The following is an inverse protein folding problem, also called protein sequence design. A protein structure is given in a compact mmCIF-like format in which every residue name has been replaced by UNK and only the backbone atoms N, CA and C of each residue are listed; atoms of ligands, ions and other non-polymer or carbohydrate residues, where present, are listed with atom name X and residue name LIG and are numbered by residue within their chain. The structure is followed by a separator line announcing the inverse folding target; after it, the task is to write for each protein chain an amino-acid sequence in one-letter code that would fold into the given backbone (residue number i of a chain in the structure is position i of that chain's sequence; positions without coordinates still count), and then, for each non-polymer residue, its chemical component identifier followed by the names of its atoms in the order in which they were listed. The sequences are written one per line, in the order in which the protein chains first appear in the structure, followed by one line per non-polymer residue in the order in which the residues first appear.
data_IF_350578039530
#
_entry.id   IF_350578039530
#
_cell.length_a   1.000
_cell.length_b   1.000
_cell.length_c   1.000
_cell.angle_alpha   90.00
_cell.angle_beta   90.00
_cell.angle_gamma   90.00
#
_symmetry.space_group_name_H-M   'P 1'
#
loop_
_entity.id
_entity.type
_entity.pdbx_description
1 polymer ?
#
# COMPACT_ATOMS: atom_id res chain seq x y z
N UNK A 1 -16.38 6.76 25.97
CA UNK A 1 -15.86 7.32 24.62
C UNK A 1 -15.60 7.19 23.66
N UNK A 2 -16.43 7.88 22.79
CA UNK A 2 -16.65 8.02 21.56
C UNK A 2 -15.40 8.62 20.62
N UNK A 3 -15.21 7.02 19.75
CA UNK A 3 -13.54 7.50 18.71
C UNK A 3 -14.98 7.61 17.40
N UNK A 4 -14.77 9.02 16.67
CA UNK A 4 -15.42 8.83 15.59
C UNK A 4 -14.32 8.75 14.38
N UNK A 5 -14.17 8.41 13.47
CA UNK A 5 -13.51 7.76 12.25
C UNK A 5 -14.29 8.82 11.06
N UNK A 6 -13.09 9.49 10.06
CA UNK A 6 -13.52 10.21 9.07
C UNK A 6 -12.60 10.09 7.90
N UNK A 7 -12.90 9.92 6.56
CA UNK A 7 -12.24 9.42 5.27
C UNK A 7 -12.07 10.93 4.72
N UNK A 8 -10.72 11.25 4.67
CA UNK A 8 -10.35 12.50 4.09
C UNK A 8 -9.55 12.03 2.75
N UNK A 9 -9.96 12.69 1.91
CA UNK A 9 -9.32 12.86 0.58
C UNK A 9 -7.83 13.33 0.69
N UNK A 10 -7.37 12.71 -0.22
CA UNK A 10 -5.56 12.94 -0.02
C UNK A 10 -4.80 14.43 -0.10
N UNK A 11 -5.88 14.87 -1.32
CA UNK A 11 -5.44 16.27 -1.51
C UNK A 11 -5.94 17.46 -0.67
N UNK A 12 -6.60 16.69 0.87
CA UNK A 12 -6.88 17.81 1.63
C UNK A 12 -6.41 17.42 2.77
N UNK A 13 -5.92 16.26 3.30
CA UNK A 13 -5.07 15.84 4.28
C UNK A 13 -4.46 16.63 5.50
N UNK A 14 -3.29 17.28 4.43
CA UNK A 14 -2.36 18.52 4.64
C UNK A 14 -3.45 19.67 5.59
N UNK A 15 -4.14 20.22 5.19
CA UNK A 15 -5.15 21.17 5.80
C UNK A 15 -6.00 20.84 6.46
N UNK A 16 -6.33 19.48 6.96
CA UNK A 16 -6.98 19.13 7.43
C UNK A 16 -6.20 19.01 9.03
N UNK A 17 -4.87 18.21 8.74
CA UNK A 17 -4.03 17.95 10.10
C UNK A 17 -3.93 19.29 10.88
N UNK A 18 -3.72 20.78 10.29
CA UNK A 18 -3.18 21.73 10.53
C UNK A 18 -4.26 22.54 11.52
N UNK A 19 -5.24 22.53 11.17
CA UNK A 19 -6.90 22.64 11.83
C UNK A 19 -7.05 22.10 12.78
N UNK A 20 -7.12 20.76 12.59
CA UNK A 20 -7.44 19.57 13.61
C UNK A 20 -5.66 19.96 15.28
N UNK A 21 -5.06 20.40 14.97
CA UNK A 21 -3.72 20.62 15.39
C UNK A 21 -3.75 21.92 16.14
N UNK A 22 -4.31 22.86 15.39
CA UNK A 22 -4.79 24.13 16.03
C UNK A 22 -6.20 23.81 16.65
N UNK A 23 -6.79 22.94 16.30
CA UNK A 23 -8.16 22.87 17.68
C UNK A 23 -7.75 21.57 18.76
N UNK A 24 -6.34 21.34 18.91
CA UNK A 24 -5.51 20.77 20.28
C UNK A 24 -6.34 18.97 19.94
N UNK A 25 -7.11 18.75 18.91
CA UNK A 25 -7.59 17.22 18.80
C UNK A 25 -6.43 15.99 18.72
N UNK A 26 -6.10 15.36 19.56
CA UNK A 26 -5.02 13.92 19.44
C UNK A 26 -6.39 13.65 18.22
N UNK A 27 -5.58 13.51 17.06
CA UNK A 27 -5.62 12.23 15.61
C UNK A 27 -4.70 11.07 15.46
N UNK A 28 -4.96 9.54 15.07
CA UNK A 28 -4.06 8.98 14.58
C UNK A 28 -4.75 9.09 12.90
N UNK A 29 -3.94 8.89 12.71
CA UNK A 29 -3.66 8.59 10.61
C UNK A 29 -3.78 7.11 10.48
N UNK A 30 -4.85 6.28 10.06
CA UNK A 30 -5.15 5.03 9.72
C UNK A 30 -4.68 5.40 8.37
N UNK A 31 -3.69 4.71 7.89
CA UNK A 31 -3.35 4.48 6.72
C UNK A 31 -3.78 2.80 6.78
N UNK A 32 -4.65 3.01 5.64
CA UNK A 32 -4.94 1.35 4.87
C UNK A 32 -3.76 0.82 4.20
N UNK A 33 -3.50 -0.25 5.13
CA UNK A 33 -2.35 -0.71 4.35
C UNK A 33 -3.12 -1.95 3.62
N UNK A 34 -3.24 -1.83 2.44
CA UNK A 34 -3.72 -2.11 1.00
C UNK A 34 -3.01 -3.62 0.88
N UNK A 35 -4.41 -4.75 1.64
CA UNK A 35 -3.97 -5.98 1.26
C UNK A 35 -3.09 -6.50 -0.24
N UNK A 36 -2.19 -7.74 -0.46
CA UNK A 36 -2.29 -7.67 -2.38
C UNK A 36 -3.70 -8.30 -2.49
N UNK A 37 -4.47 -8.30 -3.28
CA UNK A 37 -5.30 -9.52 -4.19
C UNK A 37 -5.22 -10.74 -3.69
N UNK A 38 -6.09 -11.62 -4.20
CA UNK A 38 -5.82 -12.55 -3.76
C UNK A 38 -5.08 -13.27 -5.19
N UNK A 39 -5.14 -12.83 -6.23
CA UNK A 39 -4.20 -13.53 -7.59
C UNK A 39 -2.61 -13.02 -7.25
N UNK A 40 -2.05 -11.77 -6.65
CA UNK A 40 -0.89 -11.10 -5.95
C UNK A 40 -0.28 -12.20 -5.14
N UNK A 41 -0.95 -12.86 -4.03
CA UNK A 41 -0.73 -13.64 -2.43
C UNK A 41 -0.24 -14.63 -3.53
N UNK A 42 -1.21 -15.41 -4.70
CA UNK A 42 -0.83 -16.59 -5.67
C UNK A 42 0.05 -16.32 -6.01
N UNK A 43 0.28 -15.52 -6.50
CA UNK A 43 1.82 -15.15 -7.26
C UNK A 43 2.95 -15.23 -6.47
N UNK A 44 2.78 -14.74 -4.92
CA UNK A 44 3.83 -14.98 -4.45
C UNK A 44 4.20 -15.77 -4.05
N UNK A 45 3.17 -16.82 -3.53
CA UNK A 45 3.35 -17.81 -3.01
C UNK A 45 3.87 -19.00 -3.91
N UNK A 46 3.86 -19.03 -5.36
CA UNK A 46 4.54 -19.94 -6.22
C UNK A 46 5.69 -19.33 -6.56
N UNK A 47 5.99 -18.13 -6.39
CA UNK A 47 7.27 -17.46 -6.20
C UNK A 47 8.54 -18.30 -5.25
N UNK A 48 7.76 -18.04 -3.74
CA UNK A 48 8.61 -18.72 -2.72
C UNK A 48 8.44 -19.75 -2.89
N UNK A 49 7.67 -21.00 -3.52
CA UNK A 49 7.74 -22.33 -3.73
C UNK A 49 9.03 -22.73 -4.93
N UNK A 50 9.52 -21.98 -5.27
CA UNK A 50 10.52 -22.08 -6.43
C UNK A 50 10.08 -22.34 -8.19
N UNK A 51 8.81 -21.98 -8.46
CA UNK A 51 8.08 -22.20 -9.16
C UNK A 51 8.09 -21.03 -10.29
N UNK A 52 9.40 -20.07 -10.02
CA UNK A 52 9.54 -18.57 -10.82
C UNK A 52 10.16 -18.84 -11.98
N UNK A 53 10.38 -17.69 -12.66
CA UNK A 53 11.06 -17.37 -13.78
C UNK A 53 12.46 -17.35 -13.32
N UNK A 54 13.51 -18.19 -13.81
CA UNK A 54 14.95 -18.10 -13.56
C UNK A 54 15.08 -17.34 -14.37
N UNK A 55 16.02 -16.22 -14.48
CA UNK A 55 16.39 -15.35 -15.65
C UNK A 55 18.10 -15.34 -15.41
N UNK A 56 18.98 -15.23 -16.45
CA UNK A 56 20.89 -15.20 -16.35
C UNK A 56 20.80 -13.47 -16.04
N UNK A 57 20.32 -12.41 -16.67
CA UNK A 57 20.73 -11.58 -16.39
C UNK A 57 19.44 -10.56 -16.35
N UNK A 58 19.58 -9.11 -16.16
CA UNK A 58 18.35 -8.49 -16.62
C UNK A 58 18.03 -8.46 -18.01
N UNK A 59 18.60 -8.26 -19.36
CA UNK A 59 18.83 -8.19 -20.22
C UNK A 59 17.72 -9.47 -20.82
N UNK A 60 18.30 -10.49 -20.19
CA UNK A 60 17.27 -12.12 -20.96
C UNK A 60 16.13 -12.25 -20.57
N UNK A 61 15.47 -11.05 -19.03
CA UNK A 61 14.58 -11.29 -18.19
C UNK A 61 13.31 -9.47 -19.40
N UNK A 62 13.91 -8.56 -19.85
CA UNK A 62 13.45 -7.29 -20.69
C UNK A 62 13.34 -8.74 -21.89
N UNK A 63 14.43 -9.42 -22.48
CA UNK A 63 13.52 -9.76 -24.07
C UNK A 63 12.36 -11.07 -23.77
N UNK A 64 12.15 -11.48 -22.57
CA UNK A 64 11.11 -12.64 -21.99
C UNK A 64 9.83 -11.79 -22.36
N UNK A 65 9.44 -10.69 -22.19
CA UNK A 65 8.58 -10.06 -21.95
C UNK A 65 8.35 -9.34 -23.40
N UNK A 66 8.71 -9.23 -24.08
CA UNK A 66 8.63 -8.72 -25.85
C UNK A 66 7.84 -9.27 -26.31
#
# INVERSE_FOLDING_TARGET
MKTLQILVPEKKEAVIKVILKELGISFKSIKEVKEPNSETISAMNELKAGKGKKFKNAESLFNSIK
#
